data_IF_237365365054
#
_entry.id   IF_237365365054
#
_cell.length_a   1.000
_cell.length_b   1.000
_cell.length_c   1.000
_cell.angle_alpha   90.00
_cell.angle_beta   90.00
_cell.angle_gamma   90.00
#
_symmetry.space_group_name_H-M   'P 1'
#
loop_
_entity.id
_entity.type
_entity.pdbx_description
1 polymer ?
#
# COMPACT_ATOMS: atom_id res chain seq x y z
N UNK A 1 -30.14 11.65 -26.62
CA UNK A 1 -28.91 11.95 -25.51
C UNK A 1 -28.15 10.58 -25.25
N UNK A 2 -27.35 10.60 -25.60
CA UNK A 2 -26.09 8.89 -25.01
C UNK A 2 -25.40 10.06 -24.46
N UNK A 3 -25.32 9.54 -23.18
CA UNK A 3 -24.30 10.13 -21.90
C UNK A 3 -23.20 9.55 -22.52
N UNK A 4 -21.93 9.71 -22.44
CA UNK A 4 -20.59 9.68 -22.90
C UNK A 4 -20.38 8.81 -22.11
N UNK A 5 -19.64 7.36 -22.57
CA UNK A 5 -19.10 6.48 -21.62
C UNK A 5 -18.51 7.05 -20.58
N UNK A 6 -18.44 6.67 -19.35
CA UNK A 6 -17.49 6.89 -18.40
C UNK A 6 -16.26 6.17 -18.94
N UNK A 7 -15.39 7.66 -18.73
CA UNK A 7 -13.85 7.66 -19.19
C UNK A 7 -13.12 6.50 -18.51
N UNK A 8 -12.31 5.90 -19.64
CA UNK A 8 -11.59 4.60 -19.63
C UNK A 8 -10.50 5.15 -19.12
N UNK A 9 -10.02 4.88 -17.51
CA UNK A 9 -8.93 4.51 -17.69
C UNK A 9 -7.59 5.68 -17.15
N UNK A 10 -8.51 6.86 -16.82
CA UNK A 10 -7.86 7.84 -16.87
C UNK A 10 -7.50 7.81 -15.38
N UNK A 11 -5.67 8.42 -15.45
CA UNK A 11 -5.17 8.52 -14.26
C UNK A 11 -5.63 9.64 -13.68
N UNK A 12 -6.12 9.24 -12.63
CA UNK A 12 -6.90 10.83 -11.26
C UNK A 12 -5.48 11.79 -11.24
N UNK A 13 -5.66 13.07 -10.44
CA UNK A 13 -4.90 13.49 -10.07
C UNK A 13 -4.15 13.17 -8.36
N UNK A 14 -5.70 12.46 -7.79
CA UNK A 14 -5.55 11.49 -6.89
C UNK A 14 -4.00 10.49 -6.43
N UNK A 15 -4.73 9.26 -7.78
CA UNK A 15 -3.93 8.63 -8.14
C UNK A 15 -2.33 9.10 -8.68
N UNK A 16 -2.14 10.23 -8.81
CA UNK A 16 -0.21 10.63 -9.29
C UNK A 16 -0.25 10.88 -7.93
N UNK A 17 -0.54 11.74 -7.12
CA UNK A 17 -0.58 11.87 -5.83
C UNK A 17 0.02 10.84 -4.88
N UNK A 18 -0.69 9.89 -5.29
CA UNK A 18 -0.69 8.50 -4.33
C UNK A 18 0.72 8.09 -4.71
N UNK A 19 0.87 7.91 -6.22
CA UNK A 19 2.05 6.83 -6.66
C UNK A 19 2.87 7.85 -6.92
N UNK A 20 3.25 9.50 -6.25
CA UNK A 20 4.23 10.07 -6.01
C UNK A 20 4.44 9.94 -4.65
N UNK A 21 3.62 10.08 -3.85
CA UNK A 21 4.02 9.42 -1.99
C UNK A 21 4.31 8.10 -2.08
N UNK A 22 4.19 7.16 -2.75
CA UNK A 22 4.96 5.55 -2.93
C UNK A 22 5.84 5.39 -3.07
N UNK A 23 6.70 6.21 -4.34
CA UNK A 23 7.64 6.34 -4.20
C UNK A 23 8.46 7.28 -3.91
N UNK A 24 8.30 8.32 -3.14
CA UNK A 24 8.83 9.15 -2.03
C UNK A 24 9.05 7.89 -1.10
N UNK A 25 7.95 7.05 -0.33
CA UNK A 25 8.53 6.22 0.60
C UNK A 25 9.45 4.87 -0.10
N UNK A 26 9.12 4.79 -1.48
CA UNK A 26 10.45 3.86 -1.83
C UNK A 26 11.59 4.17 -1.57
N UNK A 27 11.60 5.69 -2.71
CA UNK A 27 12.78 6.41 -2.17
C UNK A 27 13.43 6.16 -0.60
N UNK A 28 12.82 6.94 0.28
CA UNK A 28 13.22 7.16 1.43
C UNK A 28 13.75 5.38 2.12
N UNK A 29 12.59 4.63 1.65
CA UNK A 29 13.25 3.32 2.27
C UNK A 29 14.60 2.90 2.17
N UNK A 30 14.83 2.77 0.60
CA UNK A 30 15.72 2.33 0.21
C UNK A 30 17.04 3.44 0.39
N UNK A 31 17.05 4.52 0.67
CA UNK A 31 17.97 5.86 1.48
C UNK A 31 18.46 5.16 2.71
N UNK A 32 17.31 4.83 3.66
CA UNK A 32 17.46 4.70 4.68
C UNK A 32 18.01 2.75 4.70
N UNK A 33 17.39 1.96 4.37
CA UNK A 33 17.95 0.36 3.93
C UNK A 33 19.56 0.70 3.57
N UNK A 34 19.76 1.55 2.65
CA UNK A 34 21.68 1.76 2.02
C UNK A 34 22.23 2.39 3.61
N UNK A 35 21.92 2.81 4.37
CA UNK A 35 22.20 4.13 5.54
C UNK A 35 22.84 5.17 5.21
N UNK A 36 22.44 5.99 4.15
CA UNK A 36 22.52 7.00 3.59
C UNK A 36 21.74 8.34 4.69
N UNK A 37 20.69 7.51 4.93
CA UNK A 37 19.70 8.72 5.72
C UNK A 37 19.54 7.41 7.02
N UNK A 38 19.72 8.56 8.02
CA UNK A 38 18.97 7.44 9.89
C UNK A 38 18.21 8.38 10.05
N UNK A 39 17.04 7.16 10.00
CA UNK A 39 15.62 7.27 11.11
C UNK A 39 15.04 6.75 12.19
N UNK A 40 15.98 5.71 12.95
CA UNK A 40 16.03 4.97 13.45
C UNK A 40 16.11 5.87 14.87
N UNK A 41 14.85 5.72 15.44
CA UNK A 41 15.02 5.91 16.93
C UNK A 41 13.63 7.22 17.01
N UNK A 42 13.40 8.25 15.60
CA UNK A 42 12.44 9.06 15.44
C UNK A 42 10.98 8.13 15.96
N UNK A 43 10.63 7.18 16.04
CA UNK A 43 9.53 6.73 16.25
C UNK A 43 9.37 5.24 17.50
N UNK A 44 9.02 5.39 18.46
CA UNK A 44 9.16 4.16 18.98
C UNK A 44 8.05 3.24 18.62
N UNK A 45 8.22 2.15 17.76
CA UNK A 45 7.48 1.86 16.57
C UNK A 45 7.44 -0.10 17.50
N UNK A 46 6.23 -0.14 18.08
CA UNK A 46 5.98 -1.41 18.77
C UNK A 46 5.48 -1.99 17.38
N UNK A 47 5.48 -3.41 17.56
CA UNK A 47 5.44 -5.04 16.91
C UNK A 47 3.78 -4.72 16.38
N UNK A 48 3.23 -4.20 17.41
CA UNK A 48 2.00 -4.40 17.49
C UNK A 48 1.34 -2.99 16.79
N UNK A 49 1.63 -2.04 16.64
CA UNK A 49 1.55 -0.72 16.02
C UNK A 49 1.99 -0.75 14.72
N UNK A 50 2.91 -1.93 14.12
CA UNK A 50 3.67 -2.03 12.96
C UNK A 50 2.34 -3.10 12.29
N UNK A 51 1.88 -4.11 13.04
CA UNK A 51 0.79 -5.05 12.63
C UNK A 51 -0.44 -3.90 12.08
N UNK A 52 -0.80 -3.28 13.04
CA UNK A 52 -2.11 -2.74 13.13
C UNK A 52 -1.88 -1.52 11.65
N UNK A 53 -0.61 -1.25 11.07
CA UNK A 53 -0.76 -0.20 10.31
C UNK A 53 -0.91 -1.48 8.63
N UNK A 54 -0.32 -2.70 8.60
CA UNK A 54 -0.51 -3.42 7.77
C UNK A 54 -1.74 -3.52 7.50
N UNK A 55 -2.51 -4.05 8.64
CA UNK A 55 -3.85 -4.78 8.82
C UNK A 55 -5.13 -3.30 7.93
N UNK A 56 -4.31 -2.37 8.58
CA UNK A 56 -5.05 -0.78 7.64
C UNK A 56 -5.13 -0.81 6.25
N UNK A 57 -3.67 -0.50 5.80
CA UNK A 57 -3.18 -0.57 4.58
C UNK A 57 -3.60 -1.50 3.83
N UNK A 58 -3.71 -2.71 3.92
CA UNK A 58 -3.97 -4.15 3.60
C UNK A 58 -5.38 -3.41 3.07
N UNK A 59 -6.02 -3.92 4.44
CA UNK A 59 -7.55 -3.38 3.68
C UNK A 59 -8.09 -2.17 3.08
N UNK A 60 -7.62 -1.48 3.50
CA UNK A 60 -8.39 0.08 3.08
C UNK A 60 -7.26 0.00 1.50
N UNK A 61 -6.29 -0.30 0.75
CA UNK A 61 -5.64 -0.28 -0.58
C UNK A 61 -6.49 -1.52 -1.25
N UNK A 62 -6.84 -2.36 -0.37
CA UNK A 62 -8.01 -3.24 -0.88
C UNK A 62 -9.24 -3.00 -1.62
N UNK A 63 -10.06 -2.16 -0.36
CA UNK A 63 -11.38 -1.67 -1.12
C UNK A 63 -10.94 -0.47 -2.23
N UNK A 64 -10.08 0.51 -1.70
CA UNK A 64 -9.83 1.15 -2.81
C UNK A 64 -9.74 0.65 -4.49
N UNK A 65 -8.80 0.06 -4.50
CA UNK A 65 -8.41 -0.52 -5.47
C UNK A 65 -10.11 -1.22 -6.22
N UNK A 66 -11.06 -2.47 -5.66
CA UNK A 66 -12.15 -2.56 -5.32
C UNK A 66 -12.68 -1.63 -6.57
N UNK A 67 -12.73 -0.85 -5.59
CA UNK A 67 -13.72 0.43 -6.15
C UNK A 67 -12.99 1.08 -7.06
N UNK A 68 -12.18 1.39 -7.50
CA UNK A 68 -11.34 2.12 -8.48
C UNK A 68 -11.26 1.36 -9.89
N UNK A 69 -11.02 -0.05 -9.62
CA UNK A 69 -11.26 -0.75 -10.74
C UNK A 69 -12.30 -1.61 -11.53
N UNK A 70 -13.33 -0.94 -10.94
CA UNK A 70 -14.54 -1.73 -11.15
C UNK A 70 -15.35 -1.26 -12.75
N UNK A 71 -15.30 -2.16 -12.96
CA UNK A 71 -16.26 -1.52 -14.50
C UNK A 71 -14.76 -1.54 -15.49
N UNK A 72 -13.57 -1.37 -15.37
CA UNK A 72 -12.52 -1.71 -16.09
C UNK A 72 -12.23 -2.83 -16.61
N UNK A 73 -11.48 -2.04 -17.84
CA UNK A 73 -11.11 -3.56 -18.67
C UNK A 73 -9.73 -4.41 -18.14
N UNK A 74 -9.36 -5.75 -17.80
CA UNK A 74 -8.77 -6.36 -17.41
C UNK A 74 -6.88 -5.41 -17.22
N UNK A 75 -6.61 -5.39 -18.91
CA UNK A 75 -5.12 -4.64 -18.44
C UNK A 75 -5.01 -3.50 -18.03
N UNK A 76 -6.15 -2.54 -17.85
CA UNK A 76 -5.87 -1.42 -16.95
C UNK A 76 -6.07 -1.74 -15.24
N UNK A 77 -6.97 -2.75 -14.93
CA UNK A 77 -6.87 -3.51 -13.74
C UNK A 77 -5.59 -3.75 -12.97
N UNK A 78 -5.38 -4.51 -14.02
CA UNK A 78 -3.59 -5.04 -13.71
C UNK A 78 -2.39 -3.93 -13.53
N UNK A 79 -2.81 -2.88 -14.07
CA UNK A 79 -1.71 -1.74 -13.60
C UNK A 79 -1.89 -0.82 -12.30
N UNK A 80 -3.72 -0.73 -12.26
CA UNK A 80 -3.62 -0.23 -11.00
C UNK A 80 -3.44 -1.09 -10.07
N UNK A 81 -3.29 -2.54 -10.01
CA UNK A 81 -3.05 -3.81 -9.07
C UNK A 81 -1.93 -3.31 -8.68
N UNK A 82 -0.66 -3.11 -9.87
CA UNK A 82 0.57 -2.26 -9.18
C UNK A 82 0.94 -1.41 -8.20
N UNK A 83 0.31 -0.40 -8.77
CA UNK A 83 -0.11 0.84 -7.57
C UNK A 83 -0.97 0.84 -6.53
N UNK A 84 -1.80 0.29 -5.95
CA UNK A 84 -2.27 -0.71 -5.09
C UNK A 84 -1.75 -1.43 -4.22
N UNK A 85 -1.18 -1.96 -4.40
CA UNK A 85 -0.26 -3.79 -4.02
C UNK A 85 1.01 -3.43 -3.60
N UNK A 86 1.66 -2.65 -4.24
CA UNK A 86 3.43 -2.29 -4.23
C UNK A 86 3.28 -0.98 -3.36
N UNK A 87 2.62 -0.41 -3.31
CA UNK A 87 2.46 0.97 -2.86
C UNK A 87 2.78 1.22 -1.77
N UNK A 88 1.91 0.52 -0.87
CA UNK A 88 1.43 0.59 0.28
C UNK A 88 2.56 -0.27 1.26
N UNK A 89 3.40 -1.03 0.94
CA UNK A 89 4.14 -1.64 1.53
C UNK A 89 5.37 -0.84 1.82
N UNK A 90 6.28 0.02 0.90
CA UNK A 90 6.79 1.06 1.25
C UNK A 90 7.11 1.86 2.13
N UNK A 91 5.45 2.07 2.78
CA UNK A 91 5.07 3.05 3.99
C UNK A 91 5.70 1.88 5.01
N UNK A 92 5.31 0.40 5.21
CA UNK A 92 5.61 -0.32 6.30
C UNK A 92 7.34 -0.48 6.14
N UNK A 93 8.18 0.07 4.51
CA UNK A 93 9.85 -0.07 4.94
C UNK A 93 10.26 1.00 5.69
N UNK A 94 9.40 2.13 5.60
CA UNK A 94 9.95 3.38 5.99
C UNK A 94 9.47 3.35 7.44
N UNK A 95 8.12 3.21 7.78
CA UNK A 95 8.39 3.01 9.51
C UNK A 95 8.77 2.32 10.00
N UNK A 96 9.46 0.78 9.12
CA UNK A 96 10.73 -0.52 10.00
C UNK A 96 11.88 0.24 10.02
N UNK A 97 12.43 1.55 9.44
CA UNK A 97 13.31 2.28 9.11
C UNK A 97 13.42 3.29 10.41
N UNK A 98 12.17 3.57 11.13
CA UNK A 98 12.44 4.54 12.28
C UNK A 98 12.42 4.13 13.65
N UNK A 99 11.88 2.52 13.17
CA UNK A 99 12.16 1.46 14.89
C UNK A 99 13.44 1.96 15.30
N UNK A 100 13.79 1.63 16.53
CA UNK A 100 15.56 1.76 17.53
C UNK A 100 16.26 0.40 16.85
N UNK A 101 17.03 0.01 16.26
CA UNK A 101 18.34 -0.42 15.62
C UNK A 101 18.24 -1.87 16.23
N UNK A 102 18.70 -1.87 18.25
CA UNK A 102 18.32 -3.22 18.47
C UNK A 102 16.87 -4.09 18.47
N UNK A 103 16.06 -3.42 17.82
CA UNK A 103 14.37 -4.26 17.78
C UNK A 103 14.50 -4.36 16.11
N UNK A 104 15.17 -3.73 15.58
CA UNK A 104 15.32 -4.06 14.24
C UNK A 104 16.09 -5.40 13.96
N UNK A 105 17.25 -5.52 14.71
CA UNK A 105 17.88 -6.67 14.86
C UNK A 105 17.57 -8.28 15.73
N UNK A 106 16.21 -7.71 16.54
CA UNK A 106 15.91 -8.82 17.02
C UNK A 106 14.96 -9.51 16.47
N UNK A 107 14.30 -8.91 15.21
CA UNK A 107 12.92 -9.21 15.01
C UNK A 107 13.46 -8.73 13.68
N UNK A 108 14.30 -9.76 12.69
CA UNK A 108 14.70 -9.54 11.12
C UNK A 108 13.43 -9.72 10.00
N UNK A 109 12.59 -10.66 10.84
CA UNK A 109 11.39 -11.14 9.94
C UNK A 109 10.02 -10.22 9.71
N UNK A 110 10.33 -9.59 10.88
CA UNK A 110 8.80 -8.94 11.09
C UNK A 110 7.99 -7.98 9.46
N UNK A 111 8.91 -7.29 9.09
CA UNK A 111 8.61 -6.91 7.78
C UNK A 111 7.99 -7.73 7.01
N UNK A 112 8.14 -9.32 6.97
CA UNK A 112 7.95 -10.19 5.90
C UNK A 112 6.80 -10.87 6.16
N UNK A 113 6.12 -10.81 8.00
CA UNK A 113 5.14 -11.00 8.51
C UNK A 113 4.31 -9.88 7.78
N UNK A 114 4.52 -9.05 8.28
CA UNK A 114 3.68 -7.72 8.22
C UNK A 114 3.57 -7.44 6.57
N UNK A 115 3.91 -7.85 5.59
CA UNK A 115 3.79 -8.01 4.43
C UNK A 115 2.51 -9.10 3.94
N UNK A 116 2.51 -10.05 4.91
CA UNK A 116 2.10 -11.26 4.63
C UNK A 116 0.34 -10.52 5.25
N UNK A 117 0.34 -10.33 6.73
CA UNK A 117 -0.75 -9.47 6.72
C UNK A 117 -1.28 -8.57 5.92
N UNK A 118 -0.73 -7.53 5.53
CA UNK A 118 -0.52 -6.84 4.37
C UNK A 118 -1.42 -7.76 3.24
N UNK A 119 -0.62 -8.51 2.51
CA UNK A 119 -1.12 -9.50 1.67
C UNK A 119 -2.40 -9.96 1.66
N UNK A 120 -2.40 -10.43 2.43
CA UNK A 120 -3.75 -11.41 2.96
C UNK A 120 -5.18 -10.28 3.19
N UNK A 121 -4.67 -9.74 3.79
CA UNK A 121 -6.19 -8.36 4.10
C UNK A 121 -6.27 -7.69 3.05
N UNK A 122 -5.20 -7.25 1.97
CA UNK A 122 -5.69 -6.64 0.85
C UNK A 122 -6.77 -7.61 -0.42
N UNK A 123 -6.29 -8.97 -0.19
CA UNK A 123 -6.40 -9.60 -1.24
C UNK A 123 -8.08 -10.30 -0.61
N UNK A 124 -8.56 -9.66 0.27
CA UNK A 124 -9.87 -10.35 1.00
C UNK A 124 -10.94 -9.59 0.17
N UNK A 125 -10.98 -8.23 -0.01
CA UNK A 125 -11.49 -7.24 -0.46
C UNK A 125 -12.01 -7.99 -2.29
N UNK A 126 -10.35 -8.02 -2.87
CA UNK A 126 -10.26 -8.13 -4.29
C UNK A 126 -10.58 -9.29 -4.57
N UNK A 127 -10.98 -10.70 -3.78
CA UNK A 127 -11.66 -11.84 -4.07
C UNK A 127 -13.11 -12.00 -3.45
N UNK A 128 -13.63 -11.25 -2.60
CA UNK A 128 -14.95 -10.89 -2.46
C UNK A 128 -15.64 -10.60 -3.42
N UNK A 129 -16.60 -10.90 -4.09
CA UNK A 129 -17.65 -10.10 -5.10
C UNK A 129 -18.33 -9.33 -4.40
N UNK A 130 -17.80 -8.05 -3.92
CA UNK A 130 -19.02 -7.11 -3.39
C UNK A 130 -20.29 -6.79 -4.33
N UNK A 131 -21.23 -6.60 -3.74
CA UNK A 131 -22.76 -5.70 -4.00
C UNK A 131 -22.16 -4.63 -4.89
N UNK A 132 -22.61 -4.42 -6.39
CA UNK A 132 -22.35 -2.81 -7.06
C UNK A 132 -23.29 -1.84 -6.51
N UNK A 133 -22.25 -0.67 -6.12
CA UNK A 133 -22.44 0.15 -5.49
C UNK A 133 -24.15 0.57 -6.30
N UNK A 134 -24.89 0.80 -5.39
CA UNK A 134 -26.06 1.05 -6.35
C UNK A 134 -25.80 2.96 -6.41
N UNK A 135 -25.56 3.56 -7.84
CA UNK A 135 -25.26 4.66 -8.29
C UNK A 135 -25.91 5.04 -9.50
#
# INVERSE_FOLDING_TARGET
MTSPPPRSGEVTRGDAVLLGLFLACWALSLLSFTRIVWLAGSLPLTLYGYYSVAVVLGWGFGILYVRRTWGLPTPVRRRFLLIYYLGPPAILGVLRSMAPWPDQSAAPFVPLYAFGVFSVLFLVPVTMRFPRPLG
#
